data_IF_290932988695
#
_entry.id   IF_290932988695
#
_cell.length_a   1.000
_cell.length_b   1.000
_cell.length_c   1.000
_cell.angle_alpha   90.00
_cell.angle_beta   90.00
_cell.angle_gamma   90.00
#
_symmetry.space_group_name_H-M   'P 1'
#
loop_
_entity.id
_entity.type
_entity.pdbx_description
1 polymer ?
#
# COMPACT_ATOMS: atom_id res chain seq x y z
N UNK A 1 -0.01 24.10 0.52
CA UNK A 1 0.49 24.68 -0.60
C UNK A 1 -0.66 25.73 -1.14
N UNK A 2 -0.19 26.73 -2.02
CA UNK A 2 -1.41 27.26 -2.53
C UNK A 2 -2.22 26.76 -3.45
N UNK A 3 -3.91 26.71 -3.47
CA UNK A 3 -4.63 26.04 -4.61
C UNK A 3 -4.26 26.10 -5.92
N UNK A 4 -4.10 25.20 -6.21
CA UNK A 4 -3.86 24.90 -7.85
C UNK A 4 -4.77 25.84 -9.17
N UNK A 5 -5.79 25.87 -8.01
CA UNK A 5 -7.32 26.62 -8.97
C UNK A 5 -7.41 27.89 -7.66
N UNK A 6 -8.08 29.04 -8.76
CA UNK A 6 -8.05 29.94 -8.22
C UNK A 6 -9.95 29.67 -7.74
N UNK A 7 -10.01 28.94 -6.11
CA UNK A 7 -11.27 28.88 -5.77
C UNK A 7 -12.21 29.88 -4.94
N UNK A 8 -13.14 29.86 -5.92
CA UNK A 8 -14.24 30.88 -5.11
C UNK A 8 -14.17 30.36 -3.45
N UNK A 9 -14.65 31.74 -2.72
CA UNK A 9 -14.07 31.88 -1.51
C UNK A 9 -14.87 30.42 -0.65
N UNK A 10 -15.98 29.88 -1.13
CA UNK A 10 -16.67 28.84 -0.45
C UNK A 10 -16.26 27.67 -0.90
N UNK A 11 -15.11 27.23 -1.52
CA UNK A 11 -14.87 25.91 -2.39
C UNK A 11 -13.67 26.06 -1.78
N UNK A 12 -12.71 26.78 -1.09
CA UNK A 12 -11.30 27.13 -0.44
C UNK A 12 -12.12 26.77 0.96
N UNK A 13 -12.90 26.89 1.80
CA UNK A 13 -12.99 26.35 2.64
C UNK A 13 -13.66 24.96 2.68
N UNK A 14 -14.21 24.61 1.69
CA UNK A 14 -14.25 23.52 1.35
C UNK A 14 -13.26 22.46 1.47
N UNK A 15 -12.19 22.99 0.59
CA UNK A 15 -10.75 22.35 0.17
C UNK A 15 -9.97 21.82 2.09
N UNK A 16 -9.69 23.72 2.63
CA UNK A 16 -9.44 23.36 3.88
C UNK A 16 -9.73 22.39 4.89
N UNK A 17 -11.20 22.37 4.70
CA UNK A 17 -11.78 21.28 5.73
C UNK A 17 -11.45 19.88 5.38
N UNK A 18 -11.35 19.43 4.00
CA UNK A 18 -11.27 18.67 3.54
C UNK A 18 -9.96 17.97 3.37
N UNK A 19 -8.88 18.61 3.82
CA UNK A 19 -7.77 18.70 4.40
C UNK A 19 -7.08 18.72 5.66
N UNK A 20 -8.34 18.32 6.50
CA UNK A 20 -8.39 18.70 7.80
C UNK A 20 -8.25 16.61 7.84
N UNK A 21 -7.32 16.56 8.94
CA UNK A 21 -7.14 14.66 8.85
C UNK A 21 -7.70 14.10 10.02
N UNK A 22 -8.94 15.14 11.01
CA UNK A 22 -9.60 14.93 11.98
C UNK A 22 -11.11 15.10 11.23
N UNK A 23 -11.17 15.52 10.19
CA UNK A 23 -12.36 16.11 9.97
C UNK A 23 -14.04 14.84 9.99
N UNK A 24 -15.02 15.31 10.49
CA UNK A 24 -15.96 14.31 10.43
C UNK A 24 -16.96 14.34 9.12
N UNK A 25 -17.08 13.14 7.92
CA UNK A 25 -17.43 13.24 6.97
C UNK A 25 -19.13 14.22 7.20
N UNK A 26 -19.82 14.38 8.02
CA UNK A 26 -20.71 15.17 8.35
C UNK A 26 -20.98 16.18 8.29
N UNK A 27 -19.33 16.87 8.85
CA UNK A 27 -19.35 18.52 8.99
C UNK A 27 -18.79 18.65 7.11
N UNK A 28 -17.77 18.24 6.05
CA UNK A 28 -17.65 17.70 5.08
C UNK A 28 -18.97 18.16 4.15
N UNK A 29 -20.05 17.38 4.73
CA UNK A 29 -21.19 17.12 3.87
C UNK A 29 -21.81 18.64 4.35
N UNK A 30 -22.20 18.72 5.12
CA UNK A 30 -22.89 20.01 5.68
C UNK A 30 -22.24 21.24 4.91
N UNK A 31 -21.16 21.38 4.57
CA UNK A 31 -20.10 22.56 4.08
C UNK A 31 -20.80 22.53 2.60
N UNK A 32 -20.10 20.80 1.82
CA UNK A 32 -20.68 21.37 0.83
C UNK A 32 -22.62 21.17 0.47
N UNK A 33 -23.63 21.16 1.28
CA UNK A 33 -24.82 21.71 1.28
C UNK A 33 -24.86 23.18 1.51
N UNK A 34 -24.04 23.80 2.10
CA UNK A 34 -24.16 25.31 2.36
C UNK A 34 -24.29 26.03 1.35
N UNK A 35 -23.50 25.65 0.24
CA UNK A 35 -22.85 25.97 -1.06
C UNK A 35 -24.33 25.92 -2.08
N UNK A 36 -25.08 26.82 -1.97
CA UNK A 36 -26.36 27.52 -2.59
C UNK A 36 -26.18 28.15 -4.19
N UNK A 37 -24.86 27.54 -5.31
CA UNK A 37 -24.82 27.59 -6.26
C UNK A 37 -25.62 27.12 -7.01
N UNK A 38 -25.34 27.47 -8.46
CA UNK A 38 -26.20 26.64 -9.54
C UNK A 38 -25.93 25.09 -9.47
N UNK A 39 -26.15 23.95 -9.93
CA UNK A 39 -25.71 23.02 -9.94
C UNK A 39 -24.47 22.94 -10.66
N UNK A 40 -24.21 23.51 -11.46
CA UNK A 40 -23.08 23.30 -12.77
C UNK A 40 -22.02 23.69 -11.81
N UNK A 41 -22.09 25.22 -11.67
CA UNK A 41 -21.14 25.64 -10.48
C UNK A 41 -20.27 25.08 -9.52
N UNK A 42 -21.57 24.52 -8.93
CA UNK A 42 -21.17 23.36 -7.88
C UNK A 42 -20.59 22.32 -7.81
N UNK A 43 -20.73 22.04 -9.35
CA UNK A 43 -19.97 20.56 -10.19
C UNK A 43 -18.52 21.16 -10.22
N UNK A 44 -18.38 22.13 -10.79
CA UNK A 44 -17.18 22.55 -11.25
C UNK A 44 -16.23 23.09 -10.21
N UNK A 45 -16.92 23.43 -9.04
CA UNK A 45 -16.00 23.93 -7.80
C UNK A 45 -15.66 22.75 -7.11
N UNK A 46 -16.50 21.79 -6.85
CA UNK A 46 -16.02 20.02 -6.57
C UNK A 46 -15.05 19.82 -7.25
N UNK A 47 -14.87 19.28 -8.69
CA UNK A 47 -14.09 19.00 -9.38
C UNK A 47 -12.82 19.43 -9.03
N UNK A 48 -12.59 21.13 -8.82
CA UNK A 48 -11.18 21.74 -8.65
C UNK A 48 -11.27 21.12 -7.04
N UNK A 49 -11.80 21.25 -6.37
CA UNK A 49 -11.57 20.77 -4.91
C UNK A 49 -11.01 19.11 -4.98
N UNK A 50 -11.55 18.38 -5.96
CA UNK A 50 -10.87 16.95 -5.85
C UNK A 50 -9.86 17.01 -6.37
N UNK A 51 -9.47 17.56 -7.58
CA UNK A 51 -8.41 17.51 -8.49
C UNK A 51 -7.20 18.32 -7.79
N UNK A 52 -7.14 19.48 -6.67
CA UNK A 52 -6.17 19.65 -5.62
C UNK A 52 -5.72 18.76 -4.88
N UNK A 53 -7.07 17.98 -4.12
CA UNK A 53 -6.55 16.60 -3.39
C UNK A 53 -5.63 15.33 -4.27
N UNK A 54 -6.14 15.75 -5.32
CA UNK A 54 -5.39 14.70 -6.61
C UNK A 54 -4.31 15.04 -6.25
N UNK A 55 -3.76 16.06 -6.26
CA UNK A 55 -2.39 16.95 -7.13
C UNK A 55 -1.96 16.26 -5.78
N UNK A 56 -2.25 16.81 -4.61
CA UNK A 56 -1.37 16.81 -3.05
C UNK A 56 -0.84 15.29 -2.94
N UNK A 57 -2.32 14.11 -2.92
CA UNK A 57 -2.25 12.40 -3.04
C UNK A 57 -0.67 12.37 -4.15
N UNK A 58 -0.75 12.80 -4.99
CA UNK A 58 0.43 12.56 -6.28
C UNK A 58 1.71 12.69 -5.87
N UNK A 59 1.50 14.10 -5.49
CA UNK A 59 2.94 14.56 -5.16
C UNK A 59 3.21 13.94 -3.12
N UNK A 60 2.57 13.25 -2.29
CA UNK A 60 2.90 13.00 -1.39
C UNK A 60 3.29 10.83 -1.73
N UNK A 61 2.71 10.84 -2.51
CA UNK A 61 3.17 9.70 -2.94
C UNK A 61 4.72 9.36 -3.70
N UNK A 62 5.29 10.61 -4.64
CA UNK A 62 6.16 10.70 -4.52
C UNK A 62 7.30 10.67 -3.62
N UNK A 63 6.98 11.50 -3.28
CA UNK A 63 7.67 11.40 -1.49
C UNK A 63 8.17 10.05 -0.56
N UNK A 64 6.87 9.55 -0.64
CA UNK A 64 6.94 8.36 -0.22
C UNK A 64 7.64 7.33 -0.94
N UNK A 65 7.70 7.15 -2.09
CA UNK A 65 8.67 6.47 -3.43
C UNK A 65 9.83 7.35 -2.62
N UNK A 66 10.36 8.24 -3.07
CA UNK A 66 11.61 8.77 -2.79
C UNK A 66 12.16 8.43 -1.42
N UNK A 67 11.26 8.61 -0.03
CA UNK A 67 11.53 7.78 1.20
C UNK A 67 12.17 6.41 1.42
N UNK A 68 11.28 5.69 1.19
CA UNK A 68 11.06 4.05 0.66
C UNK A 68 12.32 3.72 0.20
N UNK A 69 12.76 3.96 -1.25
CA UNK A 69 13.84 3.73 -1.83
C UNK A 69 15.00 4.10 -1.00
N UNK A 70 14.95 5.32 -0.21
CA UNK A 70 16.11 5.65 0.59
C UNK A 70 16.25 4.61 1.82
N UNK A 71 15.30 4.31 2.77
CA UNK A 71 14.81 3.02 3.69
C UNK A 71 15.26 1.82 2.86
N UNK A 72 15.41 1.56 2.07
CA UNK A 72 15.77 0.05 1.03
C UNK A 72 17.19 0.15 1.17
N UNK A 73 17.67 1.50 0.30
CA UNK A 73 19.36 1.68 0.25
C UNK A 73 20.25 1.66 1.81
N UNK A 74 19.65 2.20 2.84
CA UNK A 74 20.20 1.90 3.94
C UNK A 74 19.47 0.27 4.29
N UNK A 75 18.80 -0.03 4.57
CA UNK A 75 18.76 -1.61 4.89
C UNK A 75 19.37 -2.77 3.61
N UNK A 76 19.68 -2.18 2.65
CA UNK A 76 20.71 -2.64 1.92
C UNK A 76 21.92 -2.87 2.35
N UNK A 77 22.44 -1.42 2.78
CA UNK A 77 23.68 -1.33 3.45
C UNK A 77 24.28 -1.84 5.13
N UNK A 78 23.31 -1.89 5.54
CA UNK A 78 23.35 -2.64 7.02
C UNK A 78 23.30 -4.02 6.15
N UNK A 79 22.55 -4.34 5.96
CA UNK A 79 23.23 -6.30 5.42
C UNK A 79 24.57 -6.48 5.08
N UNK A 80 24.77 -5.53 4.26
CA UNK A 80 26.31 -5.18 3.64
C UNK A 80 27.14 -5.47 4.72
N UNK A 81 27.49 -4.79 5.35
CA UNK A 81 27.82 -4.50 6.72
C UNK A 81 28.00 -5.71 7.41
N UNK A 82 26.91 -6.29 8.03
CA UNK A 82 26.46 -7.15 8.82
C UNK A 82 27.23 -8.79 8.00
N UNK A 83 27.33 -8.95 6.54
CA UNK A 83 27.85 -9.64 6.19
C UNK A 83 29.43 -9.66 5.95
N UNK A 84 30.09 -8.47 5.69
CA UNK A 84 31.28 -8.30 6.03
C UNK A 84 31.70 -8.46 7.29
N UNK A 85 31.52 -7.70 8.17
CA UNK A 85 31.64 -8.08 9.69
C UNK A 85 31.69 -9.80 9.82
N UNK A 86 30.92 -10.77 9.15
CA UNK A 86 30.71 -11.87 9.88
C UNK A 86 32.06 -12.58 8.69
N UNK A 87 32.37 -12.20 7.60
CA UNK A 87 33.37 -12.81 6.80
C UNK A 87 34.50 -12.11 7.33
N UNK A 88 35.00 -11.22 7.85
CA UNK A 88 36.07 -11.09 8.75
C UNK A 88 35.95 -11.53 9.52
N UNK A 89 35.11 -11.93 10.53
CA UNK A 89 35.49 -12.92 12.22
C UNK A 89 35.43 -13.72 11.47
N UNK A 90 35.04 -14.22 10.35
CA UNK A 90 35.45 -16.10 9.99
C UNK A 90 36.39 -16.19 9.28
N UNK A 91 37.32 -15.23 9.01
CA UNK A 91 38.60 -15.13 8.21
C UNK A 91 39.75 -14.83 9.42
N UNK A 92 39.42 -14.51 10.43
CA UNK A 92 40.25 -13.79 11.61
C UNK A 92 40.22 -15.17 12.93
N UNK A 93 38.83 -16.13 12.51
CA UNK A 93 38.59 -16.91 13.62
C UNK A 93 37.57 -16.47 14.74
N UNK A 94 37.85 -15.15 14.47
CA UNK A 94 37.57 -14.73 16.02
C UNK A 94 35.89 -14.97 15.82
N UNK A 95 35.29 -15.86 16.60
CA UNK A 95 33.71 -16.03 16.25
C UNK A 95 33.21 -15.01 17.86
N UNK A 96 33.41 -14.76 18.48
CA UNK A 96 33.23 -13.86 19.77
C UNK A 96 33.94 -12.72 20.20
N UNK A 97 32.88 -11.62 20.46
CA UNK A 97 33.96 -10.23 20.52
C UNK A 97 32.87 -9.54 21.58
N UNK A 98 33.73 -9.51 22.78
CA UNK A 98 33.31 -8.88 24.02
C UNK A 98 33.58 -7.42 24.35
N UNK A 99 33.13 -6.69 23.89
CA UNK A 99 33.18 -5.00 24.25
C UNK A 99 32.57 -4.79 25.43
N UNK A 100 33.03 -3.98 26.70
CA UNK A 100 32.37 -3.17 27.58
C UNK A 100 31.15 -2.36 26.90
N UNK A 101 30.31 -2.73 25.36
CA UNK A 101 29.43 -1.80 25.21
C UNK A 101 28.38 -2.77 24.74
N UNK A 102 29.24 -4.00 24.24
CA UNK A 102 28.42 -5.00 23.28
C UNK A 102 28.90 -5.97 23.43
N UNK A 103 28.30 -7.58 23.09
CA UNK A 103 28.58 -8.80 22.84
C UNK A 103 28.83 -8.78 21.43
N UNK A 104 29.62 -9.39 20.17
CA UNK A 104 29.26 -9.44 19.08
C UNK A 104 29.91 -10.80 19.30
N UNK A 105 28.53 -12.42 18.39
CA UNK A 105 28.94 -13.35 17.88
C UNK A 105 28.51 -13.24 16.37
N UNK A 106 29.11 -14.42 15.90
CA UNK A 106 28.42 -15.41 14.91
C UNK A 106 27.57 -16.33 15.17
N UNK A 107 26.28 -16.45 14.58
CA UNK A 107 25.44 -17.33 15.21
C UNK A 107 25.34 -18.62 13.94
N UNK A 108 25.78 -19.35 13.99
CA UNK A 108 25.16 -20.24 13.06
C UNK A 108 23.84 -20.97 12.86
N UNK A 109 23.05 -20.52 11.82
CA UNK A 109 21.91 -21.11 11.89
C UNK A 109 21.41 -22.23 10.99
N UNK A 110 20.88 -23.35 11.18
CA UNK A 110 20.60 -24.20 9.94
C UNK A 110 19.65 -23.53 9.22
N UNK A 111 19.89 -23.61 8.02
CA UNK A 111 18.22 -23.68 6.92
C UNK A 111 18.77 -24.47 5.68
N UNK A 112 17.08 -24.91 6.03
CA UNK A 112 17.07 -26.20 5.07
C UNK A 112 16.93 -26.07 3.31
N UNK A 113 18.15 -26.09 2.42
CA UNK A 113 17.81 -25.49 1.13
C UNK A 113 17.00 -27.06 0.16
N UNK A 114 15.89 -26.59 -0.33
CA UNK A 114 15.79 -27.63 -1.29
C UNK A 114 16.67 -28.01 -2.89
N UNK A 115 17.34 -28.98 -2.78
CA UNK A 115 18.37 -29.25 -3.53
C UNK A 115 17.49 -29.35 -5.28
N UNK A 116 18.06 -28.65 -6.06
CA UNK A 116 17.04 -28.66 -7.32
C UNK A 116 15.97 -28.18 -7.65
N UNK A 117 15.80 -26.92 -7.00
CA UNK A 117 14.24 -26.60 -7.32
C UNK A 117 12.98 -27.66 -7.63
N UNK A 118 12.84 -28.92 -7.73
CA UNK A 118 12.26 -29.46 -8.01
C UNK A 118 11.40 -30.23 -7.28
N UNK A 119 10.44 -30.07 -6.17
CA UNK A 119 9.41 -30.50 -5.16
C UNK A 119 9.33 -32.26 -4.98
N UNK A 120 9.50 -32.56 -6.73
CA UNK A 120 8.99 -33.98 -6.13
C UNK A 120 10.43 -35.14 -6.28
N UNK A 121 11.64 -34.85 -6.00
CA UNK A 121 12.80 -34.87 -5.95
C UNK A 121 13.07 -35.34 -4.42
N UNK A 122 12.12 -34.36 -3.24
CA UNK A 122 11.94 -34.23 -2.06
C UNK A 122 11.13 -35.58 -1.32
N UNK A 123 12.03 -35.79 -0.29
CA UNK A 123 10.81 -37.15 0.82
C UNK A 123 9.09 -36.91 0.55
N UNK A 124 8.65 -37.38 0.07
CA UNK A 124 6.23 -37.02 0.76
C UNK A 124 6.62 -36.55 1.71
N UNK A 125 7.35 -37.16 2.67
CA UNK A 125 7.13 -36.12 3.91
C UNK A 125 7.12 -34.82 4.58
N UNK A 126 7.68 -34.06 3.27
CA UNK A 126 8.21 -32.94 3.48
C UNK A 126 7.53 -31.80 2.39
N UNK A 127 6.47 -32.65 1.44
CA UNK A 127 5.65 -32.33 0.38
C UNK A 127 4.23 -31.89 0.72
N UNK A 128 4.33 -30.34 1.14
CA UNK A 128 2.84 -30.26 1.05
C UNK A 128 2.19 -29.86 -0.23
N UNK A 129 1.29 -30.34 -0.50
CA UNK A 129 0.60 -30.01 -1.50
C UNK A 129 -0.74 -29.41 -0.97
N UNK A 130 -0.19 -27.75 -1.48
CA UNK A 130 -1.67 -27.03 -1.47
C UNK A 130 -2.44 -26.74 -2.52
N UNK A 131 -3.63 -27.24 -2.48
CA UNK A 131 -5.29 -27.14 -3.43
C UNK A 131 -5.63 -26.07 -3.27
N UNK A 132 -5.09 -24.94 -3.46
CA UNK A 132 -5.70 -23.55 -3.82
C UNK A 132 -7.14 -23.31 -4.49
N UNK A 133 -8.26 -23.54 -4.19
CA UNK A 133 -9.75 -23.65 -4.76
C UNK A 133 -9.88 -21.71 -4.61
N UNK A 134 -9.31 -21.54 -5.75
CA UNK A 134 -9.93 -19.84 -6.19
C UNK A 134 -11.37 -20.00 -7.14
N UNK A 135 -12.23 -20.08 -6.27
CA UNK A 135 -13.34 -18.94 -7.20
C UNK A 135 -12.95 -17.99 -8.10
N UNK A 136 -13.27 -18.33 -9.37
CA UNK A 136 -13.51 -17.23 -9.97
C UNK A 136 -14.60 -16.33 -10.41
N UNK A 137 -14.38 -14.72 -10.05
CA UNK A 137 -14.79 -14.22 -9.50
C UNK A 137 -15.69 -13.42 -11.05
N UNK A 138 -14.62 -13.75 -11.81
CA UNK A 138 -15.34 -13.10 -13.46
C UNK A 138 -16.01 -13.92 -14.02
N UNK A 139 -15.80 -15.36 -14.08
CA UNK A 139 -17.00 -16.23 -14.95
C UNK A 139 -17.86 -16.18 -13.80
N UNK A 140 -18.35 -16.12 -12.69
CA UNK A 140 -19.04 -15.93 -11.75
C UNK A 140 -20.19 -14.65 -11.51
N UNK A 141 -19.44 -13.94 -12.15
CA UNK A 141 -19.58 -11.95 -12.27
C UNK A 141 -21.26 -12.09 -13.59
N UNK A 142 -20.52 -13.02 -14.81
CA UNK A 142 -20.55 -12.89 -16.17
C UNK A 142 -22.06 -14.19 -16.00
N UNK A 143 -22.07 -15.50 -15.30
CA UNK A 143 -22.95 -16.01 -15.22
C UNK A 143 -24.46 -15.84 -14.37
N UNK A 144 -23.68 -14.34 -12.74
CA UNK A 144 -24.90 -14.23 -11.91
C UNK A 144 -25.50 -12.79 -12.88
N UNK A 145 -25.18 -11.91 -13.77
CA UNK A 145 -25.40 -10.95 -14.53
C UNK A 145 -26.24 -11.86 -15.32
N UNK A 146 -26.39 -12.94 -16.21
CA UNK A 146 -26.76 -13.64 -17.04
C UNK A 146 -28.38 -14.64 -16.50
N UNK A 147 -28.88 -14.41 -14.88
CA UNK A 147 -29.98 -15.04 -14.35
C UNK A 147 -29.67 -16.28 -14.03
N UNK A 148 -28.31 -17.21 -13.54
CA UNK A 148 -28.37 -18.37 -13.19
C UNK A 148 -27.73 -17.76 -11.48
N UNK A 149 -28.50 -18.78 -10.74
CA UNK A 149 -28.30 -18.87 -9.01
C UNK A 149 -26.99 -19.77 -8.99
N UNK A 150 -26.11 -18.72 -8.63
CA UNK A 150 -24.67 -19.10 -8.06
C UNK A 150 -24.89 -19.81 -6.75
N UNK A 151 -25.37 -21.18 -5.94
CA UNK A 151 -25.02 -20.65 -4.35
C UNK A 151 -23.42 -20.54 -3.97
N UNK A 152 -23.85 -19.18 -2.66
CA UNK A 152 -23.15 -18.72 -1.94
C UNK A 152 -22.22 -17.02 -2.65
N UNK A 153 -23.01 -16.49 -4.31
CA UNK A 153 -22.46 -15.46 -4.05
C UNK A 153 -24.00 -14.61 -4.58
N UNK A 154 -23.74 -13.42 -4.21
CA UNK A 154 -24.78 -12.09 -4.56
C UNK A 154 -24.05 -10.99 -4.74
N UNK A 155 -24.95 -10.34 -6.18
CA UNK A 155 -24.94 -9.30 -6.88
C UNK A 155 -24.75 -8.08 -5.96
N UNK A 156 -23.67 -7.45 -5.85
CA UNK A 156 -23.75 -5.96 -5.11
C UNK A 156 -23.84 -4.90 -6.06
N UNK A 157 -24.68 -4.05 -6.29
CA UNK A 157 -24.12 -2.54 -6.88
C UNK A 157 -23.37 -1.56 -5.97
N UNK A 158 -22.86 -1.04 -6.66
CA UNK A 158 -22.00 0.39 -6.25
C UNK A 158 -22.03 1.69 -6.69
N UNK A 159 -22.20 2.73 -6.55
CA UNK A 159 -22.61 4.16 -7.87
C UNK A 159 -21.23 4.57 -7.52
N UNK A 160 -20.59 5.01 -8.13
CA UNK A 160 -19.20 6.02 -8.15
C UNK A 160 -19.25 7.16 -8.76
N UNK A 161 -19.16 7.99 -8.49
CA UNK A 161 -18.58 9.53 -9.86
C UNK A 161 -17.39 9.44 -10.49
N UNK A 162 -17.28 9.98 -11.62
CA UNK A 162 -16.37 9.39 -12.39
C UNK A 162 -16.20 10.97 -13.61
N UNK A 163 -15.02 11.23 -13.42
CA UNK A 163 -14.52 12.66 -14.14
C UNK A 163 -13.39 12.33 -15.16
N UNK A 164 -13.37 12.89 -16.47
CA UNK A 164 -12.38 12.62 -17.73
C UNK A 164 -11.70 13.77 -17.44
#
# INVERSE_FOLDING_TARGET
MPPVYDLKSKYATLLAKAEDMEIDPIVLHDTLESIKDAIEDKAVGCVQVIKSLEADVDSIDQEVKRLQERKKSYQNNIARLKLALVDAMNTTGQQKIKTPLWTIWVQKTPSVGVLNDDPKKVQTDFVKVETVYKVDKQAALKKLKAGEKIVGLQLRYSESLRTR
#
